data_IF_854312365905
#
_entry.id   IF_854312365905
#
_cell.length_a   1.000
_cell.length_b   1.000
_cell.length_c   1.000
_cell.angle_alpha   90.00
_cell.angle_beta   90.00
_cell.angle_gamma   90.00
#
_symmetry.space_group_name_H-M   'P 1'
#
loop_
_entity.id
_entity.type
_entity.pdbx_description
1 polymer ?
#
# COMPACT_ATOMS: atom_id res chain seq x y z
N UNK A 1 -6.37 -4.71 14.26
CA UNK A 1 -7.69 -3.78 12.90
C UNK A 1 -6.82 -2.43 14.18
N UNK A 2 -6.84 -1.49 13.10
CA UNK A 2 -6.44 -0.14 12.83
C UNK A 2 -7.41 0.85 14.23
N UNK A 3 -7.10 1.21 15.06
CA UNK A 3 -8.24 2.29 15.85
C UNK A 3 -7.41 3.62 15.82
N UNK A 4 -8.98 4.50 15.32
CA UNK A 4 -8.60 5.50 14.73
C UNK A 4 -8.86 6.42 16.35
N UNK A 5 -9.90 5.64 17.64
CA UNK A 5 -10.00 6.74 18.54
C UNK A 5 -8.97 6.57 19.68
N UNK A 6 -7.62 6.19 19.31
CA UNK A 6 -6.16 6.72 19.86
C UNK A 6 -5.70 8.11 19.00
N UNK A 7 -5.96 8.14 18.22
CA UNK A 7 -5.32 9.43 17.52
C UNK A 7 -6.15 10.33 16.69
N UNK A 8 -5.55 11.74 17.18
CA UNK A 8 -6.29 13.01 16.28
C UNK A 8 -5.66 12.80 15.21
N UNK A 9 -4.63 12.41 14.50
CA UNK A 9 -3.91 12.45 13.20
C UNK A 9 -4.72 11.51 12.05
N UNK A 10 -5.11 12.22 11.16
CA UNK A 10 -5.67 11.95 10.00
C UNK A 10 -4.24 10.94 9.42
N UNK A 11 -4.84 9.98 8.73
CA UNK A 11 -3.67 9.11 8.67
C UNK A 11 -4.11 8.34 7.15
N UNK A 12 -3.09 8.26 6.06
CA UNK A 12 -2.59 6.61 5.20
C UNK A 12 -2.57 5.64 5.40
N UNK A 13 -3.29 4.56 5.46
CA UNK A 13 -2.62 3.33 5.86
C UNK A 13 -3.12 2.14 4.58
N UNK A 14 -1.50 1.17 4.14
CA UNK A 14 -2.17 0.51 3.19
C UNK A 14 -1.96 -1.26 4.20
N UNK A 15 -2.87 -2.23 3.72
CA UNK A 15 -2.64 -3.18 3.81
C UNK A 15 -2.60 -4.38 2.80
N UNK A 16 -1.99 -5.53 2.44
CA UNK A 16 -1.61 -6.49 1.24
C UNK A 16 -2.00 -7.61 2.26
N UNK A 17 -2.76 -8.22 1.16
CA UNK A 17 -3.21 -9.76 1.66
C UNK A 17 -2.46 -10.44 0.44
N UNK A 18 -1.41 -11.33 0.70
CA UNK A 18 -1.14 -12.15 -0.07
C UNK A 18 -2.31 -13.45 -0.92
N UNK A 19 -3.16 -13.13 -1.62
CA UNK A 19 -4.49 -13.96 -1.86
C UNK A 19 -3.81 -15.52 -2.42
N UNK A 20 -2.13 -15.66 -2.65
CA UNK A 20 -1.86 -16.93 -3.24
C UNK A 20 -1.47 -17.90 -1.95
N UNK A 21 -1.33 -17.36 -0.83
CA UNK A 21 -1.03 -17.85 0.06
C UNK A 21 -2.37 -18.04 1.55
N UNK A 22 -3.24 -16.69 1.47
CA UNK A 22 -4.14 -16.39 1.67
C UNK A 22 -3.90 -16.11 3.41
N UNK A 23 -2.51 -16.06 3.14
CA UNK A 23 -1.31 -14.97 4.49
C UNK A 23 -1.37 -13.54 4.26
N UNK A 24 -1.14 -12.59 5.08
CA UNK A 24 -0.77 -11.24 4.89
C UNK A 24 0.57 -11.14 4.14
N UNK A 25 1.17 -10.37 3.67
CA UNK A 25 1.90 -10.27 2.82
C UNK A 25 3.51 -9.08 3.53
N UNK A 26 3.71 -10.22 4.13
CA UNK A 26 4.84 -9.86 5.19
C UNK A 26 6.36 -9.57 4.07
N UNK A 27 6.66 -8.23 4.55
CA UNK A 27 7.87 -8.14 3.77
C UNK A 27 7.65 -7.13 2.66
N UNK A 28 6.87 -7.18 2.01
CA UNK A 28 6.70 -6.87 1.02
C UNK A 28 6.76 -4.99 0.88
N UNK A 29 7.76 -4.53 -0.20
CA UNK A 29 8.05 -2.97 0.05
C UNK A 29 7.06 -2.60 -0.79
N UNK A 30 6.60 -1.34 -0.21
CA UNK A 30 5.96 -0.21 -0.49
C UNK A 30 6.18 1.22 -0.30
N UNK A 31 5.98 1.51 -1.70
CA UNK A 31 6.83 2.97 -1.76
C UNK A 31 5.72 4.45 -2.39
N UNK A 32 5.19 5.33 -1.29
CA UNK A 32 4.44 6.24 -1.50
C UNK A 32 4.99 7.55 -2.31
N UNK A 33 4.23 8.07 -3.33
CA UNK A 33 4.19 9.01 -4.08
C UNK A 33 3.26 10.54 -3.91
N UNK A 34 3.46 11.44 -4.18
CA UNK A 34 2.30 12.47 -4.10
C UNK A 34 2.39 12.38 -5.57
N UNK A 35 1.61 12.54 -6.76
CA UNK A 35 1.62 13.46 -8.21
C UNK A 35 0.69 14.78 -8.40
N UNK A 36 0.41 14.93 -7.78
CA UNK A 36 0.16 16.53 -7.78
C UNK A 36 1.39 17.61 -8.09
N UNK A 37 0.96 18.14 -9.17
CA UNK A 37 2.06 18.58 -9.62
C UNK A 37 3.46 17.89 -10.02
N UNK A 38 4.72 17.60 -9.69
CA UNK A 38 5.78 16.84 -10.12
C UNK A 38 5.53 15.71 -9.06
N UNK A 39 5.67 14.86 -9.69
CA UNK A 39 5.82 13.25 -9.03
C UNK A 39 6.84 13.19 -8.02
N UNK A 40 6.98 12.85 -7.00
CA UNK A 40 7.99 12.32 -5.97
C UNK A 40 7.71 11.31 -4.79
N UNK A 41 8.39 10.92 -4.44
CA UNK A 41 8.75 9.64 -3.31
C UNK A 41 8.95 10.47 -1.66
N UNK A 42 7.72 10.27 -1.54
CA UNK A 42 6.85 10.76 -0.03
C UNK A 42 8.02 10.07 1.35
N UNK A 43 7.59 9.00 0.81
CA UNK A 43 7.86 7.68 2.03
C UNK A 43 8.27 6.26 1.44
N UNK A 44 8.40 5.27 2.08
CA UNK A 44 9.02 3.84 1.76
C UNK A 44 8.62 2.82 2.89
N UNK A 45 8.31 1.96 3.15
CA UNK A 45 8.16 1.12 4.04
C UNK A 45 7.86 -0.54 3.63
N UNK A 46 8.38 -1.33 5.03
CA UNK A 46 8.46 -2.86 4.63
C UNK A 46 7.29 -3.24 5.19
N UNK A 47 6.27 -4.01 4.71
CA UNK A 47 4.92 -4.42 5.36
C UNK A 47 5.59 -5.11 6.66
N UNK A 48 4.68 -5.63 7.81
CA UNK A 48 5.31 -6.13 8.83
C UNK A 48 4.58 -7.65 8.76
N UNK A 49 4.55 -8.30 9.42
CA UNK A 49 3.43 -9.55 9.96
C UNK A 49 2.83 -9.81 9.76
N UNK A 50 1.58 -8.87 10.38
CA UNK A 50 0.42 -8.50 9.64
C UNK A 50 -0.14 -7.96 8.33
N UNK A 51 1.45 -7.42 7.63
CA UNK A 51 0.62 -7.33 6.22
C UNK A 51 0.31 -5.50 6.04
N UNK A 52 0.79 -4.70 6.95
CA UNK A 52 0.53 -3.47 6.98
C UNK A 52 1.69 -2.80 7.83
N UNK A 53 1.96 -1.50 7.34
CA UNK A 53 3.11 -0.58 7.69
C UNK A 53 3.02 -0.76 9.05
N UNK A 54 4.54 -0.08 9.60
CA UNK A 54 4.24 -0.03 11.84
C UNK A 54 3.96 1.23 11.38
N UNK A 55 4.19 2.39 11.31
CA UNK A 55 3.55 3.96 10.89
C UNK A 55 2.86 4.34 9.24
N UNK A 56 1.72 5.19 9.69
CA UNK A 56 1.26 5.07 8.62
C UNK A 56 1.84 6.33 7.86
N UNK A 57 2.00 5.79 6.27
CA UNK A 57 2.75 6.09 5.45
C UNK A 57 2.58 7.51 5.06
N UNK A 58 1.70 8.61 5.57
CA UNK A 58 0.97 9.81 5.09
C UNK A 58 0.51 10.12 6.79
N UNK A 59 0.84 11.38 7.35
CA UNK A 59 -0.01 11.65 8.44
C UNK A 59 0.56 13.25 9.19
N UNK A 60 -0.39 13.71 9.54
CA UNK A 60 0.01 15.38 10.01
C UNK A 60 -0.12 16.27 8.67
N UNK A 61 1.22 17.32 8.80
CA UNK A 61 1.42 18.08 7.89
C UNK A 61 1.13 17.38 6.46
N UNK A 62 1.79 16.35 6.31
CA UNK A 62 2.13 15.62 4.86
C UNK A 62 0.36 15.09 4.22
N UNK A 63 -0.75 15.26 5.07
CA UNK A 63 -1.90 14.89 4.81
C UNK A 63 -2.51 15.25 3.96
N UNK A 64 -2.66 15.82 3.10
CA UNK A 64 -2.99 17.45 1.88
C UNK A 64 -3.91 16.29 0.99
N UNK A 65 -5.12 17.25 0.69
CA UNK A 65 -5.77 16.68 -0.43
C UNK A 65 -5.16 16.75 -1.51
N UNK A 66 -5.47 15.93 -2.81
CA UNK A 66 -4.71 15.77 -3.63
C UNK A 66 -4.69 14.01 -4.30
N UNK A 67 -3.66 13.97 -5.26
CA UNK A 67 -3.59 12.59 -5.40
C UNK A 67 -2.04 12.01 -5.16
N UNK A 68 -2.46 10.49 -4.95
CA UNK A 68 -1.40 10.05 -4.53
C UNK A 68 -0.86 8.84 -5.08
N UNK A 69 0.31 8.20 -5.28
CA UNK A 69 0.19 6.95 -5.87
C UNK A 69 0.99 5.43 -4.47
N UNK A 70 0.90 4.59 -4.22
CA UNK A 70 1.56 3.56 -3.56
C UNK A 70 1.87 2.48 -4.94
N UNK A 71 3.39 2.09 -4.43
CA UNK A 71 3.76 1.18 -5.62
C UNK A 71 3.87 0.11 -4.56
N UNK A 72 3.70 -0.93 -4.77
CA UNK A 72 3.83 -2.12 -4.26
C UNK A 72 4.95 -3.65 -4.89
N UNK A 73 6.12 -3.51 -4.50
CA UNK A 73 7.11 -4.70 -5.13
C UNK A 73 6.69 -6.06 -5.20
N UNK A 74 5.48 -6.14 -5.85
CA UNK A 74 4.87 -7.50 -5.67
C UNK A 74 5.69 -9.21 -6.32
N UNK A 75 6.72 -8.35 -7.54
CA UNK A 75 7.38 -9.25 -8.22
C UNK A 75 8.59 -9.85 -7.22
N UNK A 76 9.31 -9.03 -6.50
CA UNK A 76 10.26 -9.24 -5.61
C UNK A 76 9.79 -10.09 -4.68
N UNK A 77 8.13 -9.54 -3.90
CA UNK A 77 7.63 -10.82 -2.69
C UNK A 77 7.61 -11.86 -2.78
N UNK A 78 7.07 -12.24 -4.50
CA UNK A 78 6.40 -13.40 -5.02
C UNK A 78 7.75 -14.32 -5.64
N UNK A 79 8.91 -13.84 -5.61
CA UNK A 79 10.42 -14.18 -6.72
C UNK A 79 10.98 -15.77 -5.75
N UNK A 80 10.04 -16.48 -5.08
CA UNK A 80 10.81 -17.62 -4.79
C UNK A 80 9.67 -18.58 -4.81
N UNK A 81 8.54 -18.57 -5.20
CA UNK A 81 7.85 -19.41 -5.51
C UNK A 81 7.64 -20.29 -6.92
N UNK A 82 7.64 -21.76 -6.43
CA UNK A 82 8.13 -22.57 -7.63
C UNK A 82 7.59 -22.53 -9.33
N UNK A 83 7.78 -22.55 -10.20
CA UNK A 83 6.91 -22.50 -11.34
C UNK A 83 6.68 -21.12 -12.01
N UNK A 84 6.78 -20.15 -11.35
CA UNK A 84 6.76 -18.91 -11.98
C UNK A 84 7.61 -18.48 -13.28
N UNK A 85 7.12 -17.55 -13.61
CA UNK A 85 8.19 -17.65 -14.97
C UNK A 85 8.96 -16.19 -14.56
N UNK A 86 10.13 -16.34 -15.10
CA UNK A 86 11.37 -15.78 -14.66
C UNK A 86 10.74 -14.01 -14.84
N UNK A 87 9.91 -13.61 -15.44
CA UNK A 87 9.74 -12.29 -15.55
C UNK A 87 8.43 -12.17 -15.38
N UNK A 88 8.18 -11.92 -14.33
CA UNK A 88 6.79 -11.98 -13.66
C UNK A 88 5.58 -10.94 -13.98
N UNK A 89 4.89 -11.83 -14.59
CA UNK A 89 3.14 -10.73 -14.89
C UNK A 89 3.14 -9.61 -14.48
N UNK A 90 3.14 -9.61 -12.92
CA UNK A 90 2.65 -8.68 -12.37
C UNK A 90 4.36 -8.37 -11.37
N UNK A 91 4.52 -7.02 -11.97
CA UNK A 91 6.32 -6.53 -11.30
C UNK A 91 6.31 -5.92 -9.97
N UNK A 92 5.48 -4.27 -10.31
CA UNK A 92 5.24 -3.69 -9.36
C UNK A 92 3.11 -3.07 -9.70
N UNK A 93 2.70 -3.17 -8.25
CA UNK A 93 1.61 -2.63 -8.64
C UNK A 93 1.34 -1.15 -8.20
N UNK A 94 1.02 -0.76 -8.94
CA UNK A 94 0.87 1.07 -8.65
C UNK A 94 -1.03 1.14 -8.62
N UNK A 95 -0.97 2.13 -7.28
CA UNK A 95 -2.37 2.34 -6.62
C UNK A 95 -2.04 3.84 -6.93
N UNK A 96 -3.18 4.59 -7.81
CA UNK A 96 -3.17 6.08 -7.92
C UNK A 96 -4.29 5.95 -7.16
N UNK A 97 -4.35 6.82 -6.21
CA UNK A 97 -5.45 7.06 -5.08
C UNK A 97 -5.66 8.97 -4.92
N UNK A 98 -7.13 9.14 -4.44
CA UNK A 98 -7.11 10.35 -4.56
C UNK A 98 -7.73 10.85 -2.71
N UNK A 99 -7.27 11.97 -2.19
CA UNK A 99 -7.61 12.25 -1.45
C UNK A 99 -8.56 13.85 -1.34
N UNK A 100 -9.94 13.09 -1.24
CA UNK A 100 -10.73 14.54 -1.84
C UNK A 100 -11.02 15.48 0.08
N UNK A 101 -10.75 14.30 1.01
CA UNK A 101 -11.01 15.09 2.21
C UNK A 101 -9.60 14.86 3.76
N UNK A 102 -8.86 15.65 3.60
CA UNK A 102 -8.06 15.30 4.83
C UNK A 102 -8.15 14.96 5.47
N UNK A 103 -9.32 15.20 6.15
CA UNK A 103 -10.04 15.10 7.72
C UNK A 103 -10.74 13.97 7.75
N UNK A 104 -10.12 12.57 6.78
CA UNK A 104 -10.85 11.30 7.12
C UNK A 104 -9.22 10.28 7.22
N UNK A 105 -9.73 8.95 7.45
CA UNK A 105 -8.50 8.47 7.45
C UNK A 105 -8.91 7.41 6.27
N UNK A 106 -7.59 7.30 5.85
CA UNK A 106 -7.94 5.84 4.29
C UNK A 106 -6.86 5.09 4.75
N UNK A 107 -7.89 4.00 4.14
CA UNK A 107 -6.99 2.79 4.09
C UNK A 107 -7.14 2.28 2.86
N UNK A 108 -5.74 1.46 2.03
CA UNK A 108 -6.02 1.23 0.69
C UNK A 108 -5.41 0.37 0.85
N UNK A 109 -6.13 -0.97 0.28
CA UNK A 109 -5.90 -2.61 0.94
C UNK A 109 -5.46 -3.10 -0.30
N UNK A 110 -4.56 -4.08 -0.28
CA UNK A 110 -4.21 -4.40 -1.75
C UNK A 110 -4.32 -5.61 -1.61
N UNK A 111 -5.59 -6.83 -2.61
CA UNK A 111 -4.82 -8.10 -2.56
C UNK A 111 -4.25 -8.75 -3.98
N UNK A 112 -3.47 -9.19 -3.62
CA UNK A 112 -3.01 -9.56 -4.78
C UNK A 112 -2.00 -11.15 -4.42
N UNK A 113 -2.24 -11.61 -5.97
CA UNK A 113 -1.61 -12.71 -6.48
C UNK A 113 -0.56 -12.96 -7.62
N UNK A 114 0.28 -13.70 -7.49
CA UNK A 114 1.17 -13.53 -9.07
C UNK A 114 0.73 -13.08 -10.20
N UNK A 115 -1.05 -13.24 -10.39
CA UNK A 115 -1.52 -13.15 -11.64
C UNK A 115 -2.62 -11.79 -11.85
N UNK A 116 -2.94 -11.43 -10.33
CA UNK A 116 -4.19 -10.67 -10.20
C UNK A 116 -3.97 -9.61 -9.03
N UNK A 117 -4.80 -8.59 -9.11
CA UNK A 117 -4.99 -7.73 -7.93
C UNK A 117 -6.43 -6.89 -7.87
N UNK A 118 -6.65 -6.69 -6.93
CA UNK A 118 -7.66 -5.83 -6.38
C UNK A 118 -7.31 -4.98 -4.97
N UNK A 119 -8.40 -3.90 -5.65
CA UNK A 119 -8.03 -3.06 -4.32
C UNK A 119 -9.37 -2.00 -4.02
N UNK A 120 -9.72 -1.19 -3.12
CA UNK A 120 -10.80 -0.43 -2.53
C UNK A 120 -10.42 -0.05 -1.56
N UNK A 121 -11.43 1.22 -1.35
CA UNK A 121 -11.43 1.90 -0.16
C UNK A 121 -11.85 1.01 1.14
N UNK A 122 -10.70 1.12 2.05
CA UNK A 122 -11.10 0.74 3.35
C UNK A 122 -11.80 1.84 4.49
N UNK A 123 -12.60 1.50 5.07
CA UNK A 123 -12.69 2.53 6.22
C UNK A 123 -12.23 2.42 7.36
#
# INVERSE_FOLDING_TARGET
LYSSAASDVYKRQTHCLDTFSGKPAKGIKVDIYTVSGKKEKINSTILNNNGRSDKALLEGSNFKEGEYELVFFVGDYFRNIPNLPKIPFLNEVTIRFGVSNPKEHYHVPLLVSPWSYSTYRGS
#
